data_IF_511846818667
#
_entry.id   IF_511846818667
#
_cell.length_a   1.000
_cell.length_b   1.000
_cell.length_c   1.000
_cell.angle_alpha   90.00
_cell.angle_beta   90.00
_cell.angle_gamma   90.00
#
_symmetry.space_group_name_H-M   'P 1'
#
loop_
_entity.id
_entity.type
_entity.pdbx_description
1 polymer ?
#
# COMPACT_ATOMS: atom_id res chain seq x y z
N UNK A 1 12.98 -13.76 -2.98
CA UNK A 1 11.89 -12.88 -1.98
C UNK A 1 11.62 -11.61 -3.41
N UNK A 2 10.50 -11.82 -3.55
CA UNK A 2 9.86 -10.63 -4.24
C UNK A 2 9.73 -8.94 -3.65
N UNK A 3 10.84 -8.39 -4.11
CA UNK A 3 10.91 -6.91 -2.98
C UNK A 3 9.46 -6.37 -3.56
N UNK A 4 8.50 -6.50 -2.59
CA UNK A 4 7.81 -4.80 -2.60
C UNK A 4 8.07 -3.61 -2.11
N UNK A 5 7.74 -2.49 -2.60
CA UNK A 5 7.85 -1.38 -2.02
C UNK A 5 6.72 -0.27 -1.43
N UNK A 6 6.75 0.27 -0.35
CA UNK A 6 5.57 0.64 0.28
C UNK A 6 5.98 2.48 0.47
N UNK A 7 5.12 3.28 -0.55
CA UNK A 7 5.65 4.51 -0.52
C UNK A 7 4.62 5.57 0.23
N UNK A 8 4.06 6.46 1.57
CA UNK A 8 3.18 6.76 1.97
C UNK A 8 3.33 8.01 1.39
N UNK A 9 2.00 8.94 1.10
CA UNK A 9 1.86 10.67 0.63
C UNK A 9 0.55 11.33 1.35
N UNK A 10 0.70 12.22 1.66
CA UNK A 10 -0.05 13.49 2.00
C UNK A 10 -1.10 13.87 0.71
N UNK A 11 -2.20 13.62 1.06
CA UNK A 11 -3.08 14.04 -0.36
C UNK A 11 -3.69 15.24 0.53
N UNK A 12 -3.53 16.37 -1.16
CA UNK A 12 -3.16 17.80 -0.66
C UNK A 12 -5.10 18.20 -0.43
N UNK A 13 -5.76 17.56 -0.58
CA UNK A 13 -7.34 17.77 -0.56
C UNK A 13 -7.70 17.15 0.75
N UNK A 14 -7.70 16.84 1.52
CA UNK A 14 -7.67 15.91 2.50
C UNK A 14 -6.88 16.03 4.07
N UNK A 15 -5.77 16.53 3.67
CA UNK A 15 -4.76 16.68 4.41
C UNK A 15 -4.37 15.28 5.42
N UNK A 16 -4.81 14.24 4.63
CA UNK A 16 -4.54 12.66 5.10
C UNK A 16 -3.76 11.82 4.13
N UNK A 17 -3.49 10.69 5.00
CA UNK A 17 -1.97 10.36 4.52
C UNK A 17 -2.60 8.78 3.50
N UNK A 18 -2.02 8.46 2.98
CA UNK A 18 -2.27 7.50 1.95
C UNK A 18 -1.44 6.35 1.67
N UNK A 19 -0.91 5.20 1.42
CA UNK A 19 -0.15 4.28 1.12
C UNK A 19 -0.50 3.67 -0.63
N UNK A 20 0.73 3.82 -1.00
CA UNK A 20 0.78 2.65 -2.42
C UNK A 20 1.97 2.19 -2.12
N UNK A 21 1.59 -0.03 -3.02
CA UNK A 21 2.54 -0.18 -3.00
C UNK A 21 2.28 -0.47 -4.41
N UNK A 22 4.22 -0.89 -4.15
CA UNK A 22 5.15 -0.93 -5.70
C UNK A 22 5.50 -2.84 -5.66
N UNK A 23 4.71 -3.46 -6.62
CA UNK A 23 5.43 -4.95 -6.61
C UNK A 23 5.53 -4.84 -8.32
N UNK A 24 6.90 -5.34 -8.56
CA UNK A 24 7.84 -5.53 -7.94
C UNK A 24 8.46 -3.88 -7.45
N UNK A 25 9.60 -3.81 -6.26
CA UNK A 25 10.10 -2.41 -5.87
C UNK A 25 9.78 -1.75 -7.11
N UNK A 26 10.95 -1.95 -8.01
CA UNK A 26 11.11 -1.10 -8.97
C UNK A 26 9.87 -0.58 -10.26
N UNK A 27 8.83 -1.17 -9.44
CA UNK A 27 7.42 -0.77 -10.91
C UNK A 27 7.33 0.85 -10.66
N UNK A 28 6.69 1.80 -12.14
CA UNK A 28 6.52 2.90 -11.82
C UNK A 28 5.24 2.82 -11.47
N UNK A 29 4.20 1.75 -11.41
CA UNK A 29 2.95 2.14 -10.65
C UNK A 29 2.65 1.21 -10.08
N UNK A 30 1.65 1.77 -8.58
CA UNK A 30 1.79 1.10 -7.39
C UNK A 30 0.25 0.12 -7.56
N UNK A 31 0.28 -1.31 -7.27
CA UNK A 31 -0.37 -2.04 -8.22
C UNK A 31 -1.92 -2.73 -6.67
N UNK A 32 -1.64 -1.25 -5.83
CA UNK A 32 -3.06 -1.26 -4.86
C UNK A 32 -2.27 0.06 -4.36
N UNK A 33 -3.37 1.10 -3.81
CA UNK A 33 -3.08 2.50 -2.94
C UNK A 33 -4.55 2.13 -2.00
N UNK A 34 -4.21 3.05 -0.73
CA UNK A 34 -5.64 2.65 0.38
C UNK A 34 -6.02 4.42 -0.10
N UNK A 35 -6.75 4.41 0.26
CA UNK A 35 -7.69 5.42 0.67
C UNK A 35 -7.43 6.97 1.97
N UNK A 36 -7.25 8.35 1.14
CA UNK A 36 -5.89 9.15 1.82
C UNK A 36 -7.62 9.63 2.78
N UNK A 37 -7.50 8.77 4.18
CA UNK A 37 -7.95 8.90 5.19
C UNK A 37 -7.13 8.66 6.48
N UNK A 38 -6.06 8.41 6.84
CA UNK A 38 -4.95 7.79 7.57
C UNK A 38 -4.55 9.45 8.43
N UNK A 39 -4.50 9.07 9.78
CA UNK A 39 -3.50 10.12 10.33
C UNK A 39 -2.23 10.55 9.96
N UNK A 40 -1.44 9.27 9.57
CA UNK A 40 0.25 9.58 9.85
C UNK A 40 0.20 7.90 8.52
N UNK A 41 1.63 8.07 8.21
CA UNK A 41 2.43 7.39 7.53
C UNK A 41 2.19 5.79 7.90
N UNK A 42 2.56 5.57 9.41
CA UNK A 42 2.27 4.29 9.97
C UNK A 42 0.96 3.51 9.62
N UNK A 43 0.09 4.30 10.00
CA UNK A 43 -1.61 3.76 9.91
C UNK A 43 -1.62 3.16 8.50
N UNK A 44 -1.20 4.03 7.50
CA UNK A 44 -1.58 3.86 6.47
C UNK A 44 -0.88 2.57 5.52
N UNK A 45 0.51 2.68 5.91
CA UNK A 45 1.45 1.55 5.96
C UNK A 45 0.89 0.16 6.63
N UNK A 46 0.02 -0.08 7.75
CA UNK A 46 -0.03 -1.11 8.39
C UNK A 46 -1.01 -1.90 7.44
N UNK A 47 -2.07 -0.61 6.84
CA UNK A 47 -3.58 -1.18 6.19
C UNK A 47 -3.00 -1.43 4.90
N UNK A 48 -2.25 -0.96 4.44
CA UNK A 48 -1.96 -1.85 2.58
C UNK A 48 -1.04 -2.91 3.10
N UNK A 49 -0.27 -3.22 3.82
CA UNK A 49 0.33 -4.50 4.30
C UNK A 49 -0.78 -5.74 4.82
N UNK A 50 -1.26 -5.01 5.41
CA UNK A 50 -3.04 -5.96 5.75
C UNK A 50 -2.84 -6.71 4.50
N UNK A 51 -3.87 -5.38 3.02
CA UNK A 51 -4.18 -5.67 2.00
C UNK A 51 -3.38 -6.53 0.98
N UNK A 52 -1.76 -6.49 1.13
CA UNK A 52 -0.93 -7.47 0.65
C UNK A 52 -1.17 -8.95 1.12
N UNK A 53 -1.17 -8.74 2.62
CA UNK A 53 -1.25 -10.67 3.01
C UNK A 53 -2.06 -10.99 2.64
N UNK A 54 -3.49 -10.34 2.80
CA UNK A 54 -5.01 -11.27 2.68
C UNK A 54 -4.51 -11.25 0.78
N UNK A 55 -4.30 -10.60 -0.37
CA UNK A 55 -4.42 -10.96 -1.57
C UNK A 55 -3.54 -12.10 -1.65
N UNK A 56 -2.37 -11.83 -0.62
CA UNK A 56 -0.99 -13.07 -1.44
C UNK A 56 -1.82 -14.19 -0.61
N UNK A 57 -2.41 -14.08 0.07
CA UNK A 57 -3.09 -15.56 0.86
C UNK A 57 -4.07 -16.33 -0.12
N UNK A 58 -4.82 -15.08 -0.80
CA UNK A 58 -5.92 -15.37 -2.11
C UNK A 58 -5.21 -16.33 -2.93
N UNK A 59 -3.97 -15.25 -3.50
CA UNK A 59 -3.66 -15.95 -4.38
C UNK A 59 -2.61 -17.49 -4.56
N UNK A 60 -2.56 -18.02 -3.34
CA UNK A 60 -2.26 -19.35 -2.74
C UNK A 60 -2.82 -20.50 -2.96
N UNK A 61 -4.52 -20.17 -2.47
CA UNK A 61 -5.68 -20.55 -2.84
C UNK A 61 -6.22 -21.47 -4.10
N UNK A 62 -5.76 -20.94 -5.40
CA UNK A 62 -5.90 -21.22 -6.50
C UNK A 62 -4.81 -22.09 -7.43
#
# INVERSE_FOLDING_TARGET
>A
MSKFRIETETDAKTGKVYAELYCPDDAEEPIARTEPIFPNSEAAEEQIKEMFEDRMSQLREE
#
